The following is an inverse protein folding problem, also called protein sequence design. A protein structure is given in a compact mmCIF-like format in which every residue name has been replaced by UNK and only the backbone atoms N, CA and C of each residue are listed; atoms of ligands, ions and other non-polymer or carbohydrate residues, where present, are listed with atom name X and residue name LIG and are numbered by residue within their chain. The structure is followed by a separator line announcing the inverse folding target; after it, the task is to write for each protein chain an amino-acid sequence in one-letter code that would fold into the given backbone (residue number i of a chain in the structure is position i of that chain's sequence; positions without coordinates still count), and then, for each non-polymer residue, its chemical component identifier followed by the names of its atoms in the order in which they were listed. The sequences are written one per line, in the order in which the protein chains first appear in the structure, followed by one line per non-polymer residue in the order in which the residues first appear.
data_IF_767097757957
#
_entry.id   IF_767097757957
#
_cell.length_a   1.000
_cell.length_b   1.000
_cell.length_c   1.000
_cell.angle_alpha   90.00
_cell.angle_beta   90.00
_cell.angle_gamma   90.00
#
_symmetry.space_group_name_H-M   'P 1'
#
loop_
_entity.id
_entity.type
_entity.pdbx_description
1 polymer ?
#
# COMPACT_ATOMS: atom_id res chain seq x y z
N UNK A 1 2.87 24.48 7.04
CA UNK A 1 2.61 23.39 6.97
C UNK A 1 2.29 22.71 5.89
N UNK A 2 2.82 22.13 5.13
CA UNK A 2 2.83 21.42 3.83
C UNK A 2 1.52 20.33 4.04
N UNK A 3 0.74 20.03 2.96
CA UNK A 3 -0.34 18.78 3.07
C UNK A 3 0.14 17.12 3.50
N UNK A 4 1.76 17.15 3.34
CA UNK A 4 2.28 15.97 3.98
C UNK A 4 2.25 15.89 5.80
N UNK A 5 2.87 17.77 6.33
CA UNK A 5 2.68 17.47 7.81
C UNK A 5 1.73 17.65 8.27
N UNK A 6 0.18 17.94 7.88
CA UNK A 6 -0.92 17.92 8.26
C UNK A 6 -1.22 16.52 8.72
N UNK A 7 -1.45 15.71 7.36
CA UNK A 7 -1.79 14.13 7.10
C UNK A 7 -1.12 13.30 8.19
N UNK A 8 0.19 13.50 8.51
CA UNK A 8 0.92 12.74 8.94
C UNK A 8 0.48 13.09 10.78
N UNK A 9 0.47 14.77 11.34
CA UNK A 9 -0.25 14.51 12.33
C UNK A 9 -1.12 14.40 12.59
N UNK A 10 -1.98 14.27 11.59
CA UNK A 10 -3.63 13.76 12.01
C UNK A 10 -3.43 12.06 11.71
N UNK A 11 -3.05 11.42 11.35
CA UNK A 11 -2.63 10.37 11.54
C UNK A 11 -1.76 10.17 12.98
N UNK A 12 -1.22 10.59 13.40
CA UNK A 12 -0.57 10.52 14.79
C UNK A 12 -1.69 10.66 15.82
N UNK A 13 -2.23 11.61 15.99
CA UNK A 13 -3.35 12.35 16.58
C UNK A 13 -4.51 10.91 16.39
N UNK A 14 -4.91 10.52 15.76
CA UNK A 14 -6.19 9.43 15.75
C UNK A 14 -5.55 7.88 15.05
N UNK A 15 -4.45 7.75 15.49
CA UNK A 15 -3.69 6.62 14.62
C UNK A 15 -4.61 5.39 14.84
N UNK A 16 -5.56 4.78 16.41
CA UNK A 16 -6.04 3.40 15.90
C UNK A 16 -7.34 3.65 14.50
N UNK A 17 -8.21 4.45 14.75
CA UNK A 17 -8.38 4.86 13.13
C UNK A 17 -8.38 5.01 12.46
N UNK A 18 -7.34 5.74 11.99
CA UNK A 18 -6.18 5.65 10.99
C UNK A 18 -5.97 4.51 10.75
N UNK A 19 -5.30 3.82 11.13
CA UNK A 19 -4.44 2.53 11.08
C UNK A 19 -5.53 1.44 10.35
N UNK A 20 -6.64 1.53 10.99
CA UNK A 20 -8.08 0.37 10.64
C UNK A 20 -8.22 1.10 8.89
N UNK A 21 -8.28 2.11 9.06
CA UNK A 21 -8.69 3.07 7.83
C UNK A 21 -7.60 2.42 6.55
N UNK A 22 -6.19 2.54 7.01
CA UNK A 22 -5.48 2.19 6.37
C UNK A 22 -4.60 0.86 5.51
N UNK A 23 -5.50 0.26 6.61
CA UNK A 23 -5.46 -1.43 6.18
C UNK A 23 -6.03 -1.21 5.08
N UNK A 24 -7.77 -1.39 5.28
CA UNK A 24 -8.74 -0.96 4.26
C UNK A 24 -7.95 -0.73 3.02
N UNK A 25 -7.74 0.38 2.81
CA UNK A 25 -7.10 1.10 1.86
C UNK A 25 -6.17 0.33 1.20
N UNK A 26 -4.86 0.35 1.44
CA UNK A 26 -3.87 -0.48 1.33
C UNK A 26 -3.99 -1.89 0.77
N UNK A 27 -4.86 -3.11 1.30
CA UNK A 27 -5.31 -3.97 1.02
C UNK A 27 -6.10 -4.38 -0.08
N UNK A 28 -6.95 -2.74 -0.28
CA UNK A 28 -7.99 -3.16 -0.98
C UNK A 28 -7.42 -2.79 -2.74
N UNK A 29 -6.74 -1.76 -2.69
CA UNK A 29 -5.71 -1.13 -3.85
C UNK A 29 -4.80 -1.79 -3.89
N UNK A 30 -4.00 -3.08 -3.08
CA UNK A 30 -3.50 -4.31 -3.36
C UNK A 30 -3.61 -4.97 -3.70
N UNK A 31 -5.46 -5.49 -4.16
CA UNK A 31 -5.94 -6.86 -4.60
C UNK A 31 -6.57 -6.33 -6.05
N UNK A 32 -6.77 -5.06 -6.07
CA UNK A 32 -7.33 -3.97 -7.53
C UNK A 32 -5.60 -4.55 -8.68
N UNK A 33 -4.03 -4.32 -7.88
CA UNK A 33 -2.98 -4.15 -8.59
C UNK A 33 -3.01 -5.99 -8.83
N UNK A 34 -3.29 -6.38 -7.98
CA UNK A 34 -3.06 -8.08 -8.49
C UNK A 34 -4.13 -8.69 -9.75
N UNK A 35 -5.31 -8.12 -9.31
CA UNK A 35 -6.19 -8.57 -10.46
C UNK A 35 -6.01 -8.17 -11.87
N UNK A 36 -5.77 -6.69 -11.70
CA UNK A 36 -5.38 -5.98 -13.14
C UNK A 36 -4.13 -6.86 -13.66
N UNK A 37 -2.84 -7.53 -13.05
CA UNK A 37 -1.80 -8.03 -13.13
C UNK A 37 -2.19 -9.45 -13.57
N UNK A 38 -2.89 -9.90 -12.88
CA UNK A 38 -3.52 -11.61 -13.51
C UNK A 38 -4.31 -11.54 -14.72
N UNK A 39 -4.81 -10.47 -14.87
CA UNK A 39 -6.01 -10.31 -16.00
C UNK A 39 -5.17 -10.18 -17.66
N UNK A 40 -3.67 -9.45 -17.29
CA UNK A 40 -2.98 -9.60 -18.39
C UNK A 40 -2.46 -10.98 -19.17
N UNK A 41 -2.12 -12.20 -17.34
CA UNK A 41 -1.96 -13.04 -18.13
C UNK A 41 -1.07 -13.98 -16.58
N UNK A 42 -0.08 -14.61 -16.84
CA UNK A 42 0.55 -15.17 -15.75
C UNK A 42 1.97 -15.62 -16.31
N UNK A 43 2.77 -14.25 -16.95
CA UNK A 43 4.33 -14.37 -17.13
C UNK A 43 5.11 -14.18 -15.89
N UNK A 44 6.42 -14.80 -15.58
CA UNK A 44 7.45 -14.35 -15.01
C UNK A 44 7.67 -13.32 -14.61
N UNK A 45 7.17 -11.80 -14.97
CA UNK A 45 7.27 -10.56 -15.04
C UNK A 45 5.88 -10.13 -13.49
N UNK A 46 4.86 -10.69 -14.79
CA UNK A 46 3.48 -10.80 -13.91
C UNK A 46 3.48 -10.94 -12.24
N UNK A 47 3.79 -12.14 -12.21
CA UNK A 47 4.25 -12.79 -11.33
C UNK A 47 5.06 -12.35 -10.03
N UNK A 48 5.95 -11.42 -10.48
CA UNK A 48 6.73 -10.59 -9.68
C UNK A 48 6.33 -9.40 -9.35
N UNK A 49 5.47 -8.92 -10.05
CA UNK A 49 4.48 -7.32 -10.00
C UNK A 49 4.01 -8.03 -8.70
N UNK A 50 3.35 -8.99 -8.75
CA UNK A 50 2.04 -9.76 -7.71
C UNK A 50 2.55 -9.89 -6.49
N UNK A 51 3.94 -10.25 -6.27
CA UNK A 51 5.25 -10.84 -5.57
C UNK A 51 5.16 -9.31 -4.52
N UNK A 52 5.54 -8.28 -5.67
CA UNK A 52 6.31 -7.25 -4.61
C UNK A 52 4.94 -6.74 -4.43
N UNK A 53 3.54 -6.38 -4.82
CA UNK A 53 2.29 -5.81 -4.41
C UNK A 53 2.13 -6.60 -3.09
N UNK A 54 2.08 -8.09 -3.07
CA UNK A 54 1.75 -8.65 -1.90
C UNK A 54 2.46 -8.10 -0.70
N UNK A 55 3.91 -8.38 -0.99
CA UNK A 55 4.73 -7.95 0.14
C UNK A 55 4.81 -6.57 0.88
N UNK A 56 4.40 -5.76 -0.11
CA UNK A 56 4.33 -4.10 0.67
C UNK A 56 3.44 -3.86 1.29
N UNK A 57 1.92 -4.48 0.98
CA UNK A 57 1.45 -4.67 1.49
C UNK A 57 1.13 -5.09 2.87
N UNK A 58 1.78 -6.68 2.91
CA UNK A 58 2.33 -7.51 3.81
C UNK A 58 2.85 -6.66 5.00
N UNK A 59 4.15 -5.98 4.30
CA UNK A 59 4.72 -4.98 5.37
C UNK A 59 4.25 -4.15 6.32
N UNK A 60 3.22 -2.89 5.11
CA UNK A 60 2.23 -2.03 6.05
C UNK A 60 1.20 -3.01 7.39
N UNK A 61 0.60 -3.76 6.86
CA UNK A 61 -0.02 -4.51 8.05
C UNK A 61 0.45 -5.05 8.85
N UNK A 62 1.74 -5.31 8.82
CA UNK A 62 3.09 -5.93 9.78
C UNK A 62 3.29 -5.23 10.49
N UNK A 63 3.40 -3.69 10.25
CA UNK A 63 4.18 -2.44 11.38
C UNK A 63 2.71 -2.04 11.99
N UNK A 64 1.65 -2.04 11.63
CA UNK A 64 0.33 -2.01 12.48
C UNK A 64 0.45 -2.65 13.49
N UNK A 65 0.57 -4.13 12.71
CA UNK A 65 0.21 -5.49 14.11
C UNK A 65 1.47 -5.51 14.90
N UNK A 66 2.64 -4.99 14.75
CA UNK A 66 3.60 -5.33 15.89
C UNK A 66 4.02 -3.64 16.37
N UNK A 67 2.98 -2.85 15.81
CA UNK A 67 2.69 -1.20 17.09
C UNK A 67 4.10 -0.72 16.39
N UNK A 68 4.52 -0.37 15.41
CA UNK A 68 5.37 0.66 14.98
C UNK A 68 5.35 1.71 15.08
N UNK A 69 6.16 2.46 14.92
CA UNK A 69 6.10 3.95 15.55
C UNK A 69 5.36 4.43 13.92
N UNK A 70 4.28 5.39 14.35
CA UNK A 70 2.89 5.86 13.62
C UNK A 70 3.71 6.53 12.06
N UNK A 71 4.50 7.31 12.42
CA UNK A 71 5.27 7.82 11.61
C UNK A 71 6.06 6.45 10.03
N UNK A 72 6.69 5.30 10.28
CA UNK A 72 6.64 4.49 9.84
C UNK A 72 5.59 3.56 8.95
N UNK A 73 4.84 3.62 9.70
CA UNK A 73 3.56 2.53 9.30
C UNK A 73 2.82 4.17 8.09
N UNK A 74 3.20 5.48 8.58
CA UNK A 74 2.57 6.23 7.84
C UNK A 74 3.42 6.45 6.13
N UNK A 75 4.42 6.59 6.06
CA UNK A 75 5.40 6.22 5.39
C UNK A 75 5.24 4.44 4.40
N UNK A 76 4.99 3.28 5.30
CA UNK A 76 4.67 2.12 4.56
C UNK A 76 3.87 2.10 3.77
N UNK A 77 2.50 3.01 4.20
CA UNK A 77 0.92 3.40 3.66
C UNK A 77 1.29 4.18 2.44
N UNK A 78 2.27 5.11 2.30
CA UNK A 78 2.23 6.06 0.99
C UNK A 78 3.15 5.03 0.39
N UNK A 79 4.06 4.67 0.70
CA UNK A 79 4.98 3.58 -0.21
C UNK A 79 3.98 2.71 -0.90
N UNK A 80 2.76 1.83 -0.04
CA UNK A 80 2.04 0.88 -0.90
C UNK A 80 1.18 1.47 -1.50
N UNK A 81 0.31 2.56 -1.59
CA UNK A 81 -0.72 3.40 -2.38
C UNK A 81 0.51 3.64 -3.67
N UNK A 82 1.78 3.91 -3.42
CA UNK A 82 2.52 4.42 -4.69
C UNK A 82 2.61 3.02 -5.67
N UNK A 83 3.29 2.24 -5.16
CA UNK A 83 3.97 1.10 -5.49
C UNK A 83 2.89 0.39 -6.16
N UNK A 84 1.54 0.29 -5.81
CA UNK A 84 0.45 -0.60 -6.29
C UNK A 84 -0.32 0.57 -7.63
N UNK A 85 -0.09 1.84 -7.03
CA UNK A 85 -0.62 2.77 -8.23
C UNK A 85 0.32 2.62 -9.93
N UNK A 86 1.51 2.82 -9.17
CA UNK A 86 2.61 2.31 -10.53
C UNK A 86 2.42 0.99 -11.22
N UNK A 87 2.03 -0.44 -10.10
CA UNK A 87 1.85 -1.68 -11.03
C UNK A 87 0.58 -1.66 -11.76
N UNK A 88 -0.63 -0.62 -11.43
CA UNK A 88 -1.60 -0.38 -12.26
C UNK A 88 -1.57 0.23 -13.77
N UNK A 89 -0.94 0.99 -13.13
CA UNK A 89 -0.37 1.97 -14.59
C UNK A 89 0.75 1.31 -15.31
N UNK A 90 1.44 0.67 -14.59
CA UNK A 90 2.71 -0.15 -16.04
C UNK A 90 1.78 -1.37 -15.99
N UNK A 91 0.73 -2.25 -15.95
CA UNK A 91 0.12 -3.09 -16.24
C UNK A 91 -0.60 -2.81 -17.60
N UNK A 92 -1.22 -1.01 -17.38
CA UNK A 92 -2.26 -0.57 -18.23
C UNK A 92 -1.72 -0.44 -19.86
N UNK A 93 -0.34 -0.51 -19.64
CA UNK A 93 0.34 0.13 -20.64
C UNK A 93 1.22 -1.53 -21.66
N UNK A 94 1.31 -2.54 -21.03
CA UNK A 94 1.40 -3.79 -21.32
C UNK A 94 -0.01 -4.73 -21.98
#
# INVERSE_FOLDING_TARGET
MTLYTKLSTDFIENYIGYSALAIIVSTCLGSIAIMTTLMGGHNLSQMFMVFLSVVVCSAHNAAILTVQKPKLVFDLLITSLTVNLLIIIGNGIF
#
